data_IF_365986290309
#
_entry.id   IF_365986290309
#
_cell.length_a   1.000
_cell.length_b   1.000
_cell.length_c   1.000
_cell.angle_alpha   90.00
_cell.angle_beta   90.00
_cell.angle_gamma   90.00
#
_symmetry.space_group_name_H-M   'P 1'
#
loop_
_entity.id
_entity.type
_entity.pdbx_description
1 polymer ?
#
# COMPACT_ATOMS: atom_id res chain seq x y z
N UNK A 1 -16.19 2.80 -24.49
CA UNK A 1 -14.85 3.64 -23.92
C UNK A 1 -13.36 3.03 -24.50
N UNK A 2 -12.81 4.30 -24.38
CA UNK A 2 -11.52 4.81 -25.30
C UNK A 2 -10.43 3.50 -24.74
N UNK A 3 -9.17 2.98 -25.78
CA UNK A 3 -8.20 2.47 -25.47
C UNK A 3 -7.45 2.95 -24.81
N UNK A 4 -7.29 4.42 -24.60
CA UNK A 4 -5.87 4.99 -23.84
C UNK A 4 -6.68 5.03 -21.99
N UNK A 5 -7.71 4.99 -22.25
CA UNK A 5 -8.43 5.36 -20.55
C UNK A 5 -8.37 3.70 -19.77
N UNK A 6 -8.17 2.78 -20.57
CA UNK A 6 -7.92 0.88 -20.02
C UNK A 6 -6.00 1.19 -19.19
N UNK A 7 -5.10 1.65 -20.74
CA UNK A 7 -4.31 1.67 -19.74
C UNK A 7 -3.63 2.51 -18.94
N UNK A 8 -4.43 3.75 -18.75
CA UNK A 8 -3.84 4.80 -17.95
C UNK A 8 -5.10 3.95 -16.26
N UNK A 9 -5.97 3.60 -16.12
CA UNK A 9 -5.86 2.60 -15.35
C UNK A 9 -5.41 1.46 -14.91
N UNK A 10 -4.81 0.61 -16.22
CA UNK A 10 -3.71 -0.98 -15.95
C UNK A 10 -2.49 0.03 -15.17
N UNK A 11 -2.00 1.25 -15.27
CA UNK A 11 -0.53 1.87 -14.60
C UNK A 11 -1.33 2.12 -13.49
N UNK A 12 -2.11 2.71 -13.17
CA UNK A 12 -2.30 3.30 -11.92
C UNK A 12 -2.85 1.97 -11.04
N UNK A 13 -3.24 1.38 -11.33
CA UNK A 13 -3.60 0.12 -10.65
C UNK A 13 -2.10 -1.09 -10.07
N UNK A 14 -1.10 -0.87 -11.06
CA UNK A 14 0.24 -1.36 -11.03
C UNK A 14 0.82 -0.69 -9.87
N UNK A 15 0.88 0.74 -10.05
CA UNK A 15 1.50 1.32 -9.03
C UNK A 15 1.30 1.08 -7.98
N UNK A 16 0.01 1.28 -7.50
CA UNK A 16 -0.95 1.14 -6.39
C UNK A 16 -0.51 -0.19 -5.39
N UNK A 17 -0.75 -1.33 -6.16
CA UNK A 17 -0.07 -2.98 -5.99
C UNK A 17 1.16 -2.64 -5.58
N UNK A 18 1.90 -1.69 -6.26
CA UNK A 18 3.72 -1.97 -6.03
C UNK A 18 3.63 -1.40 -4.61
N UNK A 19 3.04 0.15 -4.25
CA UNK A 19 2.90 0.44 -2.84
C UNK A 19 2.57 0.33 -1.98
N UNK A 20 1.25 -0.78 -2.53
CA UNK A 20 0.85 -1.17 -0.93
C UNK A 20 1.41 -2.70 -0.51
N UNK A 21 2.19 -3.41 -1.55
CA UNK A 21 3.64 -4.67 -1.57
C UNK A 21 4.33 -3.92 -0.58
N UNK A 22 4.93 -2.93 -0.81
CA UNK A 22 6.02 -2.41 0.12
C UNK A 22 5.71 -1.89 1.23
N UNK A 23 4.59 -1.54 1.58
CA UNK A 23 4.36 -1.45 2.61
C UNK A 23 3.73 -2.31 3.74
N UNK A 24 3.26 -3.37 3.38
CA UNK A 24 3.13 -4.21 4.02
C UNK A 24 4.74 -5.04 4.12
N UNK A 25 5.42 -5.03 3.22
CA UNK A 25 6.69 -5.51 3.50
C UNK A 25 7.25 -4.80 4.91
N UNK A 26 7.82 -3.75 4.13
CA UNK A 26 7.98 -2.57 5.41
C UNK A 26 7.71 -2.76 7.21
N UNK A 27 5.74 -2.86 7.10
CA UNK A 27 5.35 -2.78 8.09
C UNK A 27 5.64 -4.54 8.70
N UNK A 28 5.77 -5.34 8.00
CA UNK A 28 6.31 -6.88 8.73
C UNK A 28 7.36 -6.53 9.29
N UNK A 29 8.54 -6.03 8.80
CA UNK A 29 9.69 -5.87 8.93
C UNK A 29 10.20 -5.03 10.34
N UNK A 30 8.80 -4.54 9.77
CA UNK A 30 9.37 -2.98 11.48
C UNK A 30 8.52 -3.90 12.77
N UNK A 31 7.45 -4.73 12.61
CA UNK A 31 6.86 -5.57 13.43
C UNK A 31 7.48 -6.09 14.44
N UNK A 32 8.56 -7.31 13.61
CA UNK A 32 9.57 -8.21 13.97
C UNK A 32 10.93 -7.07 14.65
N UNK A 33 10.87 -6.11 14.19
CA UNK A 33 12.01 -4.85 15.12
C UNK A 33 12.89 -5.19 14.11
N UNK A 34 12.79 -5.53 12.79
CA UNK A 34 13.96 -5.12 12.16
C UNK A 34 14.10 -3.86 10.79
N UNK A 35 13.17 -3.28 10.90
CA UNK A 35 13.48 -1.90 10.15
C UNK A 35 14.16 -0.79 11.37
N UNK A 36 15.00 -0.21 10.76
CA UNK A 36 15.77 0.79 10.59
C UNK A 36 15.27 2.46 9.78
N UNK A 37 15.24 3.26 10.81
CA UNK A 37 15.33 4.81 9.56
C UNK A 37 16.59 5.22 9.94
N UNK A 38 16.89 6.15 8.64
CA UNK A 38 17.59 7.49 8.72
C UNK A 38 17.46 8.62 8.08
N UNK A 39 17.57 9.54 8.26
CA UNK A 39 16.69 10.76 8.68
C UNK A 39 18.02 12.32 8.53
N UNK A 40 18.50 12.48 7.84
CA UNK A 40 20.04 12.83 7.86
C UNK A 40 20.93 12.64 8.51
N UNK A 41 21.49 12.56 9.76
CA UNK A 41 22.46 12.23 10.56
C UNK A 41 21.75 11.70 11.73
N UNK A 42 20.49 11.49 11.82
CA UNK A 42 19.52 10.80 13.02
C UNK A 42 19.48 9.28 12.24
N UNK A 43 20.02 8.23 12.46
CA UNK A 43 19.86 7.20 12.26
C UNK A 43 19.28 6.01 13.46
N UNK A 44 17.92 5.30 13.76
CA UNK A 44 17.49 4.39 14.56
C UNK A 44 16.69 2.99 14.58
N UNK A 45 16.18 2.39 15.38
CA UNK A 45 15.15 2.03 14.70
C UNK A 45 13.90 2.56 14.82
N UNK A 46 13.60 2.11 14.17
CA UNK A 46 11.70 2.49 14.06
C UNK A 46 10.97 1.81 15.03
N UNK A 47 10.22 2.16 16.18
CA UNK A 47 9.16 1.37 16.68
C UNK A 47 8.31 0.69 16.17
N UNK A 48 8.67 -0.86 17.22
CA UNK A 48 7.36 -2.04 16.26
C UNK A 48 5.92 -1.79 15.97
N UNK A 49 5.49 -0.50 16.78
CA UNK A 49 4.39 -0.28 16.86
C UNK A 49 4.18 0.89 15.30
N UNK A 50 4.69 1.46 14.82
CA UNK A 50 4.82 1.90 13.69
C UNK A 50 4.59 0.54 12.39
N UNK A 51 5.26 -0.56 12.76
CA UNK A 51 4.20 -1.74 11.58
C UNK A 51 3.28 -1.80 11.33
N UNK A 52 2.44 -1.83 12.54
CA UNK A 52 1.25 -1.85 12.18
C UNK A 52 0.42 -1.18 11.38
N UNK A 53 0.70 0.79 11.93
CA UNK A 53 0.28 1.46 10.47
C UNK A 53 0.67 1.31 9.14
N UNK A 54 1.35 1.03 8.71
CA UNK A 54 2.21 0.22 7.37
C UNK A 54 1.59 -0.63 6.95
N UNK A 55 1.12 -1.42 7.85
CA UNK A 55 0.17 -2.80 7.37
C UNK A 55 -1.25 -2.04 6.96
N UNK A 56 -1.92 -1.28 8.04
CA UNK A 56 -3.22 -0.56 7.87
C UNK A 56 -2.98 0.24 6.66
N UNK A 57 -2.21 1.01 6.30
CA UNK A 57 -2.19 1.93 4.75
C UNK A 57 -1.99 0.71 3.56
N UNK A 58 -1.19 -0.29 4.07
CA UNK A 58 -0.82 -1.49 2.85
C UNK A 58 -2.67 -2.23 2.49
N UNK A 59 -3.23 -2.00 3.58
CA UNK A 59 -4.48 -2.67 3.56
C UNK A 59 -5.39 -1.76 2.87
N UNK A 60 -5.38 -0.44 3.22
CA UNK A 60 -6.24 0.69 2.95
C UNK A 60 -6.60 0.95 1.13
N UNK A 61 -5.45 0.89 0.47
CA UNK A 61 -5.07 0.59 -0.78
C UNK A 61 -5.32 -0.54 -1.52
N UNK A 62 -5.69 -1.88 -0.93
CA UNK A 62 -6.16 -2.53 -1.78
C UNK A 62 -7.88 -2.20 -0.87
N UNK A 63 -8.39 -2.27 -0.56
CA UNK A 63 -9.44 -1.90 0.10
C UNK A 63 -10.45 -0.96 -1.11
N UNK A 64 -9.78 0.01 -1.27
CA UNK A 64 -10.28 1.43 -2.58
C UNK A 64 -10.89 0.51 -3.51
N UNK A 65 -9.87 -0.25 -4.25
CA UNK A 65 -10.28 -0.92 -5.51
C UNK A 65 -11.41 -1.97 -5.23
N UNK A 66 -11.14 -3.17 -4.18
CA UNK A 66 -12.23 -3.85 -3.92
C UNK A 66 -13.93 -3.40 -3.51
N UNK A 67 -13.52 -2.29 -2.25
CA UNK A 67 -14.71 -0.89 -2.68
C UNK A 67 -15.87 -1.06 -4.19
N UNK A 68 -14.73 -0.76 -5.03
CA UNK A 68 -14.96 0.28 -5.84
C UNK A 68 -15.83 -0.96 -7.21
N UNK A 69 -14.65 -1.69 -7.10
CA UNK A 69 -15.46 -3.16 -7.70
C UNK A 69 -16.84 -4.07 -7.56
N UNK A 70 -16.67 -4.13 -5.57
CA UNK A 70 -18.22 -4.41 -5.08
C UNK A 70 -19.23 -3.28 -5.68
N UNK A 71 -19.28 -1.81 -5.26
CA UNK A 71 -20.27 -1.07 -5.82
C UNK A 71 -20.82 -1.19 -7.30
N UNK A 72 -19.43 -1.53 -8.20
CA UNK A 72 -19.93 -1.91 -9.76
C UNK A 72 -20.86 -2.79 -9.88
N UNK A 73 -20.13 -4.17 -9.02
CA UNK A 73 -21.07 -5.61 -8.95
C UNK A 73 -22.15 -4.85 -8.46
N UNK A 74 -22.60 -4.33 -7.63
CA UNK A 74 -23.72 -4.31 -6.71
C UNK A 74 -24.80 -3.33 -7.59
N UNK A 75 -24.41 -2.80 -8.82
CA UNK A 75 -25.61 -2.28 -9.78
C UNK A 75 -25.49 -2.39 -10.66
N UNK A 76 -24.86 -3.79 -10.98
CA UNK A 76 -25.18 -4.97 -12.12
C UNK A 76 -25.88 -5.87 -12.00
#
# INVERSE_FOLDING_TARGET
>A
MNRNAKLGLGCSALLAACSSLFCGFMGLVTLMGGSTYEVGAESGQVPPGMGLVFLCLALLVWLLPAGVWWIVRAKA
#
